data_IF_057784638653
#
_entry.id   IF_057784638653
#
_cell.length_a   1.000
_cell.length_b   1.000
_cell.length_c   1.000
_cell.angle_alpha   90.00
_cell.angle_beta   90.00
_cell.angle_gamma   90.00
#
_symmetry.space_group_name_H-M   'P 1'
#
loop_
_entity.id
_entity.type
_entity.pdbx_description
1 polymer ?
#
# COMPACT_ATOMS: atom_id res chain seq x y z
N UNK A 1 11.83 -32.53 46.32
CA UNK A 1 13.09 -31.53 45.34
C UNK A 1 12.54 -30.10 45.26
N UNK A 2 13.22 -29.45 45.64
CA UNK A 2 13.07 -28.44 45.10
C UNK A 2 14.80 -27.84 44.20
N UNK A 3 13.86 -27.07 42.81
CA UNK A 3 14.24 -26.97 41.93
C UNK A 3 14.79 -25.80 42.01
N UNK A 4 16.43 -25.65 42.17
CA UNK A 4 17.04 -24.05 42.24
C UNK A 4 16.78 -23.61 41.27
N UNK A 5 15.92 -23.03 40.44
CA UNK A 5 16.58 -22.04 39.01
C UNK A 5 17.24 -21.19 38.70
N UNK A 6 18.40 -21.09 40.11
CA UNK A 6 19.37 -20.13 39.86
C UNK A 6 20.89 -20.46 39.22
N UNK A 7 20.80 -21.64 38.59
CA UNK A 7 21.28 -22.08 37.90
C UNK A 7 20.82 -22.27 36.52
N UNK A 8 19.91 -22.07 35.89
CA UNK A 8 19.40 -22.73 34.54
C UNK A 8 20.12 -22.30 33.53
N UNK A 9 20.68 -23.06 32.52
CA UNK A 9 21.61 -22.36 31.61
C UNK A 9 21.25 -23.10 30.29
N UNK A 10 21.50 -22.43 29.38
CA UNK A 10 21.04 -23.24 27.53
C UNK A 10 22.35 -24.20 27.38
N UNK A 11 21.84 -25.06 27.37
CA UNK A 11 22.84 -26.24 26.65
C UNK A 11 22.85 -26.09 25.31
N UNK A 12 24.03 -25.89 24.63
CA UNK A 12 24.70 -26.38 23.26
C UNK A 12 25.17 -27.85 23.42
N UNK A 13 25.11 -28.00 21.84
CA UNK A 13 25.87 -29.50 21.44
C UNK A 13 27.28 -29.29 21.73
N UNK A 14 27.58 -30.56 22.08
CA UNK A 14 28.11 -31.40 22.84
C UNK A 14 28.33 -30.87 23.95
N UNK A 15 27.55 -30.08 25.17
CA UNK A 15 27.89 -29.38 26.34
C UNK A 15 26.93 -30.75 27.39
N UNK A 16 27.49 -30.83 28.52
CA UNK A 16 26.69 -31.48 29.77
C UNK A 16 26.36 -31.37 30.75
N UNK A 17 24.99 -30.76 31.29
CA UNK A 17 24.35 -30.51 32.45
C UNK A 17 23.02 -30.69 32.26
N UNK A 18 22.87 -29.93 33.49
CA UNK A 18 21.43 -29.43 34.10
C UNK A 18 20.47 -28.21 33.23
N UNK A 19 19.78 -27.81 32.51
CA UNK A 19 19.59 -27.03 31.65
C UNK A 19 18.38 -26.76 30.52
N UNK A 20 18.29 -25.65 29.70
CA UNK A 20 17.41 -25.93 28.70
C UNK A 20 17.93 -26.76 27.33
N UNK A 21 17.24 -27.14 27.24
CA UNK A 21 17.84 -28.12 25.38
C UNK A 21 17.07 -27.65 24.13
N UNK A 22 17.35 -26.74 23.90
CA UNK A 22 17.20 -26.15 22.70
C UNK A 22 17.74 -26.99 21.00
N UNK A 23 17.00 -27.54 20.75
CA UNK A 23 17.59 -28.28 18.94
C UNK A 23 17.33 -27.06 18.36
N UNK A 24 18.42 -27.75 17.21
CA UNK A 24 19.25 -26.70 16.11
C UNK A 24 18.49 -25.72 15.50
N UNK A 25 17.70 -26.48 15.44
CA UNK A 25 16.30 -25.94 14.28
C UNK A 25 15.32 -24.99 14.96
N UNK A 26 15.36 -24.75 16.00
CA UNK A 26 14.69 -23.27 17.32
C UNK A 26 15.55 -22.64 16.95
N UNK A 27 15.63 -21.59 16.07
CA UNK A 27 16.34 -20.55 15.84
C UNK A 27 16.23 -19.59 17.26
N UNK A 28 17.55 -19.52 18.06
CA UNK A 28 17.60 -18.92 19.23
C UNK A 28 18.88 -17.39 18.64
N UNK A 29 18.50 -16.17 19.37
CA UNK A 29 19.33 -15.41 18.99
C UNK A 29 20.29 -14.50 20.24
N UNK A 30 21.72 -15.12 19.90
CA UNK A 30 22.47 -14.71 21.20
C UNK A 30 23.30 -13.49 21.00
N UNK A 31 23.05 -12.42 22.18
CA UNK A 31 23.87 -11.30 22.04
C UNK A 31 25.11 -10.83 21.71
N UNK A 32 25.87 -12.49 22.17
CA UNK A 32 27.01 -12.43 21.58
C UNK A 32 28.01 -13.05 20.56
N UNK A 33 26.79 -13.47 20.17
CA UNK A 33 27.01 -13.53 18.22
C UNK A 33 27.30 -12.53 17.59
N UNK A 34 28.48 -12.73 16.95
CA UNK A 34 29.26 -11.43 15.73
C UNK A 34 28.49 -11.33 14.72
N UNK A 35 27.44 -11.74 14.12
CA UNK A 35 26.28 -11.67 13.25
C UNK A 35 25.01 -10.84 13.68
N UNK A 36 25.12 -11.08 14.48
CA UNK A 36 24.40 -10.59 15.85
C UNK A 36 24.25 -8.78 16.40
N UNK A 37 25.85 -8.32 15.98
CA UNK A 37 26.53 -7.62 16.50
C UNK A 37 26.11 -6.03 15.65
N UNK A 38 25.36 -5.93 14.48
CA UNK A 38 24.96 -4.92 13.66
C UNK A 38 23.87 -4.63 14.29
N UNK A 39 23.40 -5.88 14.53
CA UNK A 39 21.05 -5.60 14.93
C UNK A 39 21.78 -4.73 16.52
N UNK A 40 22.18 -5.18 17.42
CA UNK A 40 22.59 -4.99 18.56
C UNK A 40 22.99 -3.53 19.18
N UNK A 41 23.94 -3.25 18.04
CA UNK A 41 24.79 -1.86 18.04
C UNK A 41 23.47 -1.19 17.04
N UNK A 42 22.48 -1.39 16.48
CA UNK A 42 21.05 -0.46 15.70
C UNK A 42 20.43 -0.52 17.46
N UNK A 43 19.98 -1.59 17.79
CA UNK A 43 19.16 -0.87 19.34
C UNK A 43 20.49 0.06 20.44
N UNK A 44 21.47 -0.06 20.44
CA UNK A 44 21.88 0.59 21.85
C UNK A 44 22.26 2.21 21.08
N UNK A 45 21.99 2.28 19.55
CA UNK A 45 21.67 3.58 19.24
C UNK A 45 20.51 4.32 19.66
N UNK A 46 19.30 3.02 19.61
CA UNK A 46 17.94 3.65 19.92
C UNK A 46 18.19 3.98 22.00
N UNK A 47 19.09 3.37 22.03
CA UNK A 47 19.23 3.24 23.62
C UNK A 47 19.62 4.55 24.59
N UNK A 48 20.09 5.34 23.47
CA UNK A 48 21.31 6.34 23.98
C UNK A 48 20.89 8.07 24.13
N UNK A 49 19.37 8.10 24.01
CA UNK A 49 18.66 9.10 24.22
C UNK A 49 18.66 10.38 23.60
N UNK A 50 19.23 10.21 21.98
CA UNK A 50 19.62 11.18 21.10
C UNK A 50 18.00 11.60 20.60
N UNK A 51 17.72 12.32 21.55
CA UNK A 51 16.32 13.78 20.96
C UNK A 51 15.84 12.50 19.99
N UNK A 52 14.37 12.03 20.14
CA UNK A 52 13.02 12.19 19.58
C UNK A 52 13.39 12.49 17.95
N UNK A 53 13.78 11.45 17.27
CA UNK A 53 14.36 10.56 15.97
C UNK A 53 13.55 11.63 15.13
N UNK A 54 13.53 12.79 13.96
CA UNK A 54 12.03 13.41 13.37
C UNK A 54 11.79 11.91 12.96
N UNK A 55 11.23 11.20 13.06
CA UNK A 55 11.07 9.68 12.12
C UNK A 55 10.34 10.20 10.84
N UNK A 56 11.14 10.61 9.77
CA UNK A 56 10.65 10.72 8.52
C UNK A 56 9.30 10.00 8.10
N UNK A 57 8.58 10.32 7.61
CA UNK A 57 7.19 10.22 7.52
C UNK A 57 6.88 8.98 6.16
N UNK A 58 6.87 7.56 6.60
CA UNK A 58 6.19 6.79 5.23
C UNK A 58 5.76 7.25 4.14
N UNK A 59 6.19 8.31 3.29
CA UNK A 59 5.76 8.29 2.26
C UNK A 59 5.76 7.13 0.66
N UNK A 60 4.43 7.35 0.43
CA UNK A 60 4.18 6.25 -0.91
C UNK A 60 3.72 6.84 -1.81
N UNK A 61 3.64 6.55 -3.28
CA UNK A 61 3.08 6.79 -3.97
C UNK A 61 1.94 5.95 -4.78
N UNK A 62 0.79 6.81 -5.35
CA UNK A 62 -0.31 6.00 -5.63
C UNK A 62 -1.00 6.45 -6.52
N UNK A 63 -1.52 5.29 -7.54
CA UNK A 63 -2.13 5.62 -8.86
C UNK A 63 -3.71 5.30 -8.05
N UNK A 64 -4.61 7.17 -7.78
CA UNK A 64 -5.40 7.41 -6.83
C UNK A 64 -6.95 6.86 -7.81
N UNK A 65 -6.98 7.27 -9.08
CA UNK A 65 -8.06 6.80 -9.89
C UNK A 65 -7.34 7.28 -12.02
N UNK A 66 -8.57 7.07 -12.63
CA UNK A 66 -8.70 7.13 -13.87
C UNK A 66 -9.57 7.63 -14.52
N UNK A 67 -9.72 8.61 -15.53
CA UNK A 67 -11.22 9.23 -16.02
C UNK A 67 -11.27 8.50 -17.42
N UNK A 68 -12.15 8.36 -17.61
CA UNK A 68 -12.91 8.14 -18.97
C UNK A 68 -12.22 6.70 -19.12
N UNK A 69 -12.09 5.84 -18.52
CA UNK A 69 -12.07 4.20 -18.27
C UNK A 69 -12.95 3.59 -17.19
N UNK A 70 -13.33 2.12 -18.24
CA UNK A 70 -14.00 1.14 -17.49
C UNK A 70 -13.55 0.84 -15.94
N UNK A 71 -13.98 0.83 -15.05
CA UNK A 71 -13.27 0.04 -13.78
C UNK A 71 -13.65 -1.02 -13.65
N UNK A 72 -13.78 -1.81 -12.50
CA UNK A 72 -13.65 -2.94 -11.84
C UNK A 72 -15.59 -3.46 -11.95
N UNK A 73 -16.09 -2.61 -11.25
CA UNK A 73 -17.74 -2.06 -10.89
C UNK A 73 -18.23 -1.86 -12.13
N UNK A 74 -17.77 -1.82 -13.29
CA UNK A 74 -18.36 -1.33 -14.68
C UNK A 74 -18.82 0.26 -14.60
N UNK A 75 -18.23 0.82 -14.17
CA UNK A 75 -18.67 2.62 -13.83
C UNK A 75 -17.23 3.55 -14.83
N UNK A 76 -17.88 4.42 -15.44
CA UNK A 76 -16.67 5.14 -16.29
C UNK A 76 -17.23 6.52 -15.44
N UNK A 77 -15.89 6.82 -14.71
CA UNK A 77 -15.85 8.38 -14.11
C UNK A 77 -15.35 9.40 -15.45
N UNK A 78 -16.16 10.49 -15.97
CA UNK A 78 -15.96 11.62 -16.61
C UNK A 78 -14.78 12.49 -16.40
N UNK A 79 -14.17 13.02 -16.92
CA UNK A 79 -13.01 13.79 -16.82
C UNK A 79 -12.96 15.16 -16.17
N UNK A 80 -14.14 15.95 -16.65
CA UNK A 80 -14.59 17.29 -15.66
C UNK A 80 -15.04 16.67 -14.91
N UNK A 81 -15.86 15.64 -13.90
CA UNK A 81 -16.03 15.79 -12.82
C UNK A 81 -15.47 15.25 -12.20
N UNK A 82 -14.14 14.40 -12.33
CA UNK A 82 -13.10 13.47 -11.44
C UNK A 82 -11.74 14.71 -11.13
N UNK A 83 -11.47 15.49 -12.41
CA UNK A 83 -11.30 17.00 -12.06
C UNK A 83 -11.35 17.82 -10.89
N UNK A 84 -12.90 18.11 -11.10
CA UNK A 84 -13.30 19.11 -10.44
C UNK A 84 -13.17 18.33 -9.01
N UNK A 85 -13.41 17.20 -9.02
CA UNK A 85 -14.10 16.71 -7.58
C UNK A 85 -12.05 16.38 -6.96
N UNK A 86 -11.21 16.32 -7.42
CA UNK A 86 -9.79 16.44 -6.95
C UNK A 86 -9.42 18.14 -6.46
N UNK A 87 -9.87 19.35 -7.56
CA UNK A 87 -9.89 20.63 -6.92
C UNK A 87 -10.40 20.58 -5.58
N UNK A 88 -11.66 20.36 -5.33
CA UNK A 88 -12.81 20.07 -4.41
C UNK A 88 -11.82 19.32 -3.20
N UNK A 89 -11.17 18.13 -3.53
CA UNK A 89 -10.37 17.71 -2.18
C UNK A 89 -8.93 18.22 -2.31
N UNK A 90 -8.34 19.10 -3.00
CA UNK A 90 -7.17 20.01 -2.60
C UNK A 90 -7.62 21.20 -1.21
N UNK A 91 -8.62 21.02 -0.44
CA UNK A 91 -9.00 21.65 0.45
C UNK A 91 -8.70 20.75 1.72
N UNK A 92 -9.35 19.61 1.57
CA UNK A 92 -8.69 18.34 2.55
C UNK A 92 -7.55 18.03 2.74
N UNK A 93 -6.60 18.27 1.85
CA UNK A 93 -5.57 17.71 1.85
C UNK A 93 -4.41 19.41 2.14
N UNK A 94 -4.80 20.58 2.00
CA UNK A 94 -4.41 21.12 2.79
C UNK A 94 -4.73 21.22 4.23
N UNK A 95 -5.60 20.88 4.75
CA UNK A 95 -6.09 20.87 5.95
C UNK A 95 -5.53 19.82 6.77
N UNK A 96 -5.31 19.06 5.86
CA UNK A 96 -4.54 17.68 6.71
C UNK A 96 -6.07 16.89 7.27
N UNK A 97 -7.14 16.76 6.41
CA UNK A 97 -7.99 15.95 6.66
C UNK A 97 -8.19 14.96 5.82
N UNK A 98 -7.79 14.56 4.87
CA UNK A 98 -7.71 13.98 3.75
C UNK A 98 -7.26 12.20 3.71
N UNK A 99 -7.69 11.66 4.84
CA UNK A 99 -7.62 10.43 5.44
C UNK A 99 -8.05 9.29 4.79
N UNK A 100 -7.66 8.43 4.68
CA UNK A 100 -8.78 7.04 4.15
C UNK A 100 -8.53 6.00 5.37
N UNK A 101 -9.42 4.70 5.30
CA UNK A 101 -9.42 4.24 6.06
C UNK A 101 -8.32 2.45 5.26
N UNK A 102 -7.77 1.91 6.47
CA UNK A 102 -7.44 0.24 6.26
C UNK A 102 -9.15 -0.17 6.04
N UNK A 103 -9.05 -1.22 4.84
CA UNK A 103 -10.79 -1.49 3.94
C UNK A 103 -11.50 -0.83 3.80
N UNK A 104 -12.35 -0.99 2.86
CA UNK A 104 -13.53 -0.42 2.11
C UNK A 104 -14.70 -0.38 2.88
N UNK A 105 -15.28 0.05 3.87
CA UNK A 105 -16.42 -0.14 4.29
C UNK A 105 -17.94 0.52 3.80
N UNK A 106 -19.07 -0.09 3.79
CA UNK A 106 -20.15 0.62 3.01
C UNK A 106 -20.37 1.79 3.81
N UNK A 107 -20.06 2.31 4.90
CA UNK A 107 -20.48 3.61 5.41
C UNK A 107 -19.61 4.75 4.53
N UNK A 108 -20.65 5.99 4.12
CA UNK A 108 -19.80 7.27 3.78
C UNK A 108 -18.88 7.90 4.80
N UNK A 109 -19.04 7.55 5.86
CA UNK A 109 -18.52 8.24 7.09
C UNK A 109 -17.23 7.17 7.82
N UNK A 110 -16.28 8.38 7.71
CA UNK A 110 -14.69 7.79 7.76
C UNK A 110 -14.46 7.60 9.23
N UNK A 111 -14.38 6.63 10.09
CA UNK A 111 -14.05 6.02 11.08
C UNK A 111 -12.82 6.02 11.69
N UNK A 112 -12.31 7.01 12.69
CA UNK A 112 -11.39 7.60 13.39
C UNK A 112 -10.23 6.24 13.68
N UNK A 113 -11.22 5.19 13.90
CA UNK A 113 -10.29 3.92 14.66
C UNK A 113 -9.88 3.09 13.31
N UNK A 114 -10.34 2.93 12.25
CA UNK A 114 -9.80 2.71 11.34
C UNK A 114 -8.78 3.40 10.49
N UNK A 115 -8.46 5.02 10.29
CA UNK A 115 -7.70 5.45 9.89
C UNK A 115 -6.27 5.19 9.50
N UNK A 116 -5.72 4.97 8.06
CA UNK A 116 -4.11 4.70 8.48
C UNK A 116 -3.54 5.23 7.44
N UNK A 117 -4.29 5.93 6.72
CA UNK A 117 -2.77 7.23 6.11
C UNK A 117 -3.45 8.25 5.64
N UNK A 118 -2.96 9.94 5.30
CA UNK A 118 -3.45 10.26 4.97
C UNK A 118 -2.87 11.45 3.67
N UNK A 119 -3.63 11.54 2.73
CA UNK A 119 -3.47 12.26 1.07
C UNK A 119 -2.29 13.45 1.48
N UNK A 120 -1.15 13.30 1.23
CA UNK A 120 -0.57 14.62 1.03
C UNK A 120 -0.30 15.63 -0.14
N UNK A 121 -0.49 15.04 -1.58
CA UNK A 121 -0.07 15.27 -2.65
C UNK A 121 -1.33 14.34 -4.11
N UNK A 122 -1.60 15.27 -4.53
CA UNK A 122 -2.13 14.82 -6.16
C UNK A 122 -1.98 15.71 -7.19
N UNK A 123 -1.35 15.02 -8.10
CA UNK A 123 -1.28 15.32 -9.59
C UNK A 123 -1.91 14.75 -10.37
N UNK A 124 -2.16 15.27 -12.31
CA UNK A 124 -2.75 14.45 -13.33
C UNK A 124 -1.49 14.25 -13.75
N UNK A 125 -1.31 12.75 -14.58
CA UNK A 125 -0.43 12.06 -16.01
C UNK A 125 -1.52 11.54 -16.25
N UNK A 126 -1.94 12.44 -17.77
CA UNK A 126 -2.65 12.10 -18.63
C UNK A 126 -4.00 11.52 -18.37
N UNK A 127 -4.11 10.53 -17.98
CA UNK A 127 -5.71 9.62 -17.62
C UNK A 127 -5.85 9.45 -16.24
N UNK A 128 -4.44 9.77 -15.45
CA UNK A 128 -4.12 9.38 -14.56
C UNK A 128 -4.24 9.98 -13.23
N UNK A 129 -5.05 10.23 -12.16
CA UNK A 129 -4.76 10.82 -10.82
C UNK A 129 -3.81 10.17 -10.15
N UNK A 130 -2.33 10.99 -10.04
CA UNK A 130 -0.99 10.18 -9.04
C UNK A 130 -1.85 10.74 -7.93
N UNK A 131 -1.06 10.16 -6.72
CA UNK A 131 -1.15 10.99 -5.30
C UNK A 131 0.28 10.79 -4.47
N UNK A 132 0.55 11.18 -3.35
CA UNK A 132 1.33 10.46 -2.12
C UNK A 132 0.64 10.82 -1.09
N UNK A 133 0.79 9.61 -0.39
CA UNK A 133 -0.04 9.45 0.89
C UNK A 133 1.12 8.77 1.76
N UNK A 134 0.86 9.51 3.11
CA UNK A 134 1.58 9.51 4.45
C UNK A 134 1.02 7.99 4.96
N UNK A 135 1.71 7.00 5.76
CA UNK A 135 1.22 6.16 6.10
C UNK A 135 1.28 6.65 7.69
N UNK A 136 0.13 6.31 8.38
CA UNK A 136 0.30 6.89 10.05
C UNK A 136 0.57 5.79 10.78
N UNK A 137 2.08 6.13 11.37
CA UNK A 137 2.63 4.83 11.68
C UNK A 137 2.83 5.29 13.47
N UNK A 138 2.69 4.73 14.41
CA UNK A 138 3.10 5.12 16.01
C UNK A 138 4.64 4.97 16.15
N UNK A 139 4.92 5.66 16.76
CA UNK A 139 6.61 5.33 17.98
C UNK A 139 6.85 3.55 18.07
N UNK A 140 5.49 3.26 18.18
CA UNK A 140 5.83 1.64 18.59
C UNK A 140 5.95 0.73 17.49
N UNK A 141 5.45 0.98 15.91
CA UNK A 141 5.79 0.33 14.71
C UNK A 141 7.41 0.58 14.55
N UNK A 142 7.63 2.41 14.35
CA UNK A 142 8.88 2.20 13.84
C UNK A 142 10.74 2.25 14.64
N UNK A 143 9.84 2.18 16.40
CA UNK A 143 11.07 2.37 16.90
C UNK A 143 11.37 0.62 17.39
N UNK A 144 10.10 -0.42 16.90
CA UNK A 144 10.04 -1.66 17.85
C UNK A 144 8.90 -2.33 17.14
N UNK A 145 8.20 -2.41 15.71
CA UNK A 145 8.12 -3.23 14.60
C UNK A 145 6.66 -3.57 15.96
N UNK A 146 6.24 -3.00 16.49
CA UNK A 146 4.79 -3.24 16.85
C UNK A 146 3.64 -2.83 16.34
N UNK A 147 2.87 -3.56 15.92
CA UNK A 147 1.39 -3.33 15.15
C UNK A 147 0.25 -2.75 16.20
N UNK A 148 -0.09 -1.54 16.30
CA UNK A 148 -0.81 -0.89 16.97
C UNK A 148 -1.91 -0.43 16.48
N UNK A 149 -1.78 0.27 15.54
CA UNK A 149 -3.03 0.69 14.60
C UNK A 149 -2.90 0.19 13.46
N UNK A 150 -4.26 0.74 12.50
CA UNK A 150 -4.01 0.52 10.86
C UNK A 150 -3.20 0.94 10.13
N UNK A 151 -2.41 1.99 10.64
CA UNK A 151 -1.35 2.35 9.80
C UNK A 151 -0.21 1.96 9.75
N UNK A 152 -0.07 0.97 11.26
CA UNK A 152 0.84 -0.04 11.27
C UNK A 152 0.83 -1.62 10.58
N UNK A 153 -0.68 -1.72 10.76
CA UNK A 153 -1.09 -2.65 9.66
C UNK A 153 -0.75 -2.55 8.12
N UNK A 154 -0.81 -1.26 7.71
CA UNK A 154 -0.49 -0.90 6.17
C UNK A 154 1.03 -1.20 6.02
N UNK A 155 1.15 -0.22 6.89
CA UNK A 155 3.24 -0.34 6.80
C UNK A 155 3.45 -1.79 6.64
N UNK A 156 3.60 -2.20 7.72
CA UNK A 156 3.77 -4.11 7.99
C UNK A 156 3.51 -4.79 6.54
N UNK A 157 2.30 -4.78 6.22
CA UNK A 157 1.85 -5.20 4.65
C UNK A 157 2.71 -4.62 3.75
N UNK A 158 2.69 -3.63 3.69
CA UNK A 158 4.36 -2.78 2.20
C UNK A 158 5.42 -3.47 2.91
N UNK A 159 6.00 -3.56 4.21
CA UNK A 159 7.23 -4.01 4.35
C UNK A 159 7.31 -5.61 3.63
N UNK A 160 6.14 -6.55 4.62
CA UNK A 160 5.91 -7.85 3.72
C UNK A 160 6.11 -7.70 2.47
N UNK A 161 5.86 -7.02 1.42
CA UNK A 161 5.74 -6.45 -0.21
C UNK A 161 4.34 -7.55 -0.60
N UNK A 162 3.33 -7.14 0.26
CA UNK A 162 2.06 -8.03 -0.12
C UNK A 162 1.59 -6.38 -0.81
N UNK A 163 1.07 -7.12 -2.06
CA UNK A 163 0.25 -5.95 -2.72
C UNK A 163 -0.95 -5.36 -2.36
N UNK A 164 -0.52 -4.15 -2.55
CA UNK A 164 -2.15 -3.12 -2.04
C UNK A 164 -2.19 -2.46 -2.84
N UNK A 165 -3.02 -1.69 -2.88
CA UNK A 165 -3.98 -0.55 -3.44
C UNK A 165 -4.55 0.21 -2.93
N UNK A 166 -5.36 1.52 -3.71
CA UNK A 166 -6.55 2.01 -3.50
C UNK A 166 -7.95 2.02 -3.98
N UNK A 167 -8.87 2.49 -3.46
CA UNK A 167 -10.36 2.69 -4.00
C UNK A 167 -10.93 3.87 -3.18
N UNK A 168 -11.22 4.30 -4.21
CA UNK A 168 -12.27 5.70 -3.87
C UNK A 168 -13.26 5.38 -3.55
N UNK A 169 -13.49 6.14 -2.34
CA UNK A 169 -15.13 6.41 -1.78
C UNK A 169 -15.92 7.41 -1.63
N UNK A 170 -17.22 7.51 -2.21
CA UNK A 170 -17.91 8.90 -3.27
C UNK A 170 -19.07 8.54 -3.22
N UNK A 171 -20.24 9.39 -3.09
CA UNK A 171 -21.61 9.36 -2.99
C UNK A 171 -22.08 10.26 -4.20
N UNK A 172 -22.86 10.05 -5.51
CA UNK A 172 -23.58 10.45 -5.99
C UNK A 172 -24.07 9.60 -7.12
N UNK A 173 -24.49 10.00 -8.64
CA UNK A 173 -25.70 9.25 -8.85
C UNK A 173 -24.92 8.33 -10.66
N UNK A 174 -25.15 7.77 -10.92
CA UNK A 174 -25.11 6.67 -12.13
C UNK A 174 -25.91 6.48 -13.15
N UNK A 175 -25.77 7.02 -14.37
CA UNK A 175 -26.85 6.94 -15.91
C UNK A 175 -26.02 5.60 -16.36
N UNK A 176 -27.09 4.70 -17.06
CA UNK A 176 -26.63 3.93 -17.64
C UNK A 176 -25.87 4.45 -19.53
N UNK A 177 -24.49 3.91 -19.49
CA UNK A 177 -24.39 4.68 -21.06
C UNK A 177 -24.93 3.67 -22.00
N UNK A 178 -23.88 3.28 -23.38
CA UNK A 178 -24.82 2.97 -24.62
C UNK A 178 -24.77 1.64 -24.79
N UNK A 179 -23.50 1.40 -24.06
CA UNK A 179 -22.93 -0.08 -23.93
C UNK A 179 -23.21 -1.02 -22.55
N UNK A 180 -24.13 -0.41 -21.97
CA UNK A 180 -23.84 -1.39 -20.26
C UNK A 180 -23.36 -0.46 -19.67
N UNK A 181 -21.99 -0.08 -19.31
CA UNK A 181 -21.34 1.03 -18.93
C UNK A 181 -22.18 2.10 -17.41
N UNK A 182 -21.85 1.90 -16.46
CA UNK A 182 -22.72 3.29 -15.51
C UNK A 182 -21.64 4.54 -15.04
N UNK A 183 -22.51 5.36 -16.10
CA UNK A 183 -21.66 6.59 -16.29
C UNK A 183 -21.89 7.10 -14.71
N UNK A 184 -20.68 7.91 -13.74
CA UNK A 184 -20.81 8.54 -13.02
C UNK A 184 -21.13 10.46 -13.24
N UNK A 185 -22.25 11.19 -12.68
CA UNK A 185 -22.69 12.21 -13.19
C UNK A 185 -22.52 13.07 -12.56
N UNK A 186 -22.95 14.32 -12.48
CA UNK A 186 -22.33 15.94 -12.07
C UNK A 186 -22.75 15.71 -10.45
N UNK A 187 -23.37 14.80 -9.78
CA UNK A 187 -23.62 15.31 -8.31
C UNK A 187 -22.73 14.30 -7.85
N UNK A 188 -21.90 13.63 -7.91
CA UNK A 188 -20.86 12.97 -7.82
C UNK A 188 -19.60 13.92 -6.13
N UNK A 189 -19.40 13.12 -5.51
CA UNK A 189 -18.31 13.82 -4.77
C UNK A 189 -17.72 13.07 -3.84
N UNK A 190 -16.06 12.64 -3.99
CA UNK A 190 -15.20 12.25 -3.78
C UNK A 190 -15.02 12.75 -1.88
N UNK A 191 -15.73 11.09 -1.03
CA UNK A 191 -15.06 11.24 0.25
C UNK A 191 -13.55 11.08 0.70
N UNK A 192 -12.84 9.51 0.14
CA UNK A 192 -11.66 9.17 0.82
C UNK A 192 -11.30 8.55 -0.17
N UNK A 193 -10.14 7.89 -0.39
CA UNK A 193 -9.40 6.82 -0.94
C UNK A 193 -9.00 5.78 -0.10
N UNK A 194 -9.23 4.56 0.14
CA UNK A 194 -8.99 3.67 1.12
C UNK A 194 -7.98 2.89 0.75
N UNK A 195 -7.18 1.86 1.53
CA UNK A 195 -5.83 0.82 1.28
C UNK A 195 -6.94 -0.27 1.15
N UNK A 196 -6.95 -1.16 -0.12
CA UNK A 196 -7.80 -2.29 -0.40
C UNK A 196 -6.48 -3.05 -0.64
N UNK A 197 -7.23 -4.11 -0.89
CA UNK A 197 -6.21 -5.56 -1.23
C UNK A 197 -6.44 -5.69 -2.71
N UNK A 198 -7.93 -5.21 -3.04
CA UNK A 198 -8.33 -5.61 -4.25
C UNK A 198 -9.03 -4.04 -4.93
N UNK A 199 -8.12 -3.20 -6.08
CA UNK A 199 -8.69 -2.17 -6.37
C UNK A 199 -9.93 -2.18 -7.33
N UNK A 200 -10.40 -1.21 -7.26
CA UNK A 200 -11.48 -1.36 -8.21
C UNK A 200 -11.27 -0.84 -9.77
N UNK A 201 -10.28 0.62 -9.19
CA UNK A 201 -9.82 1.17 -10.64
C UNK A 201 -8.58 0.85 -11.12
N UNK A 202 -8.32 0.46 -12.27
CA UNK A 202 -7.40 -0.33 -13.01
C UNK A 202 -6.20 0.34 -12.58
N UNK A 203 -5.45 -0.88 -12.19
CA UNK A 203 -3.60 -0.65 -11.51
C UNK A 203 -3.43 0.74 -10.27
N UNK A 204 -4.72 0.56 -9.69
CA UNK A 204 -4.43 1.30 -8.33
C UNK A 204 -3.83 0.88 -7.42
N UNK A 205 -2.39 0.90 -7.66
CA UNK A 205 -1.60 -0.12 -6.94
C UNK A 205 -0.59 1.58 -5.58
N UNK A 206 0.00 0.59 -4.79
CA UNK A 206 0.39 1.62 -4.11
C UNK A 206 2.00 1.07 -4.02
N UNK A 207 3.35 2.33 -4.37
CA UNK A 207 4.46 1.94 -5.16
C UNK A 207 5.37 2.53 -4.15
N UNK A 208 6.79 2.42 -3.96
CA UNK A 208 7.57 3.20 -3.21
C UNK A 208 8.01 4.23 -3.65
N UNK A 209 8.13 4.85 -5.37
CA UNK A 209 8.69 5.47 -5.58
C UNK A 209 7.88 5.99 -6.94
N UNK A 210 7.72 7.05 -7.84
CA UNK A 210 7.40 7.68 -8.97
C UNK A 210 7.62 6.62 -9.93
N UNK A 211 9.26 6.23 -9.73
CA UNK A 211 9.49 5.08 -10.92
C UNK A 211 8.12 4.10 -11.33
N UNK A 212 8.32 3.48 -9.85
CA UNK A 212 7.62 2.40 -10.06
C UNK A 212 6.10 2.33 -10.10
N UNK A 213 5.70 3.37 -10.43
CA UNK A 213 4.51 3.72 -10.75
C UNK A 213 4.16 4.28 -12.28
N UNK A 214 5.03 4.38 -12.80
CA UNK A 214 5.48 4.71 -14.28
C UNK A 214 4.33 3.17 -15.27
N UNK A 215 4.47 2.03 -14.73
CA UNK A 215 3.88 1.33 -15.83
C UNK A 215 2.70 1.31 -15.45
N UNK A 216 1.51 1.82 -14.31
CA UNK A 216 0.14 2.30 -14.17
C UNK A 216 -0.28 3.34 -14.53
N UNK A 217 0.53 4.37 -14.66
CA UNK A 217 0.00 5.73 -15.66
C UNK A 217 -0.21 5.50 -17.09
N UNK A 218 -1.91 5.64 -16.87
CA UNK A 218 -2.47 5.86 -18.78
C UNK A 218 -1.47 6.66 -19.38
N UNK A 219 -0.93 6.14 -20.19
CA UNK A 219 -0.44 7.06 -21.28
C UNK A 219 -1.43 6.68 -22.80
N UNK A 220 -2.29 7.38 -23.17
CA UNK A 220 -3.14 7.09 -24.38
C UNK A 220 -2.28 7.70 -25.37
N UNK A 221 -0.99 6.99 -26.00
CA UNK A 221 -0.55 6.47 -27.15
C UNK A 221 -2.06 5.28 -27.32
N UNK A 222 -2.34 5.82 -28.54
CA UNK A 222 -3.08 4.87 -29.35
C UNK A 222 -2.77 3.66 -29.42
N UNK A 223 -2.51 2.80 -28.65
CA UNK A 223 -2.24 1.33 -29.17
C UNK A 223 -3.44 0.90 -30.24
N UNK A 224 -2.55 1.32 -31.66
CA UNK A 224 -2.92 0.90 -32.64
C UNK A 224 -3.36 -0.80 -32.38
N UNK A 225 -4.52 -1.08 -32.23
CA UNK A 225 -4.43 -2.67 -32.21
C UNK A 225 -3.03 -3.18 -32.54
N UNK A 226 -2.75 -3.96 -31.72
CA UNK A 226 -1.18 -4.90 -32.51
C UNK A 226 -2.01 -6.15 -33.08
N UNK A 227 -3.28 -6.14 -34.21
CA UNK A 227 -3.64 -7.24 -34.80
C UNK A 227 -2.60 -7.69 -35.82
N UNK A 228 -2.16 -8.91 -35.22
CA UNK A 228 -1.55 -9.86 -35.86
C UNK A 228 -1.16 -9.87 -37.94
N UNK A 229 -0.98 -8.69 -38.31
CA UNK A 229 -0.73 -8.74 -39.96
C UNK A 229 0.32 -9.81 -39.79
N UNK A 230 1.82 -9.60 -39.03
CA UNK A 230 2.69 -10.42 -39.43
C UNK A 230 2.30 -12.11 -38.33
N UNK A 231 1.30 -12.20 -38.09
CA UNK A 231 0.80 -13.86 -37.32
C UNK A 231 0.28 -14.50 -38.39
N UNK A 232 -0.79 -13.79 -39.48
CA UNK A 232 -1.19 -13.97 -40.33
C UNK A 232 -0.65 -14.73 -41.69
N UNK A 233 0.39 -13.80 -41.83
CA UNK A 233 1.19 -14.28 -42.90
C UNK A 233 2.35 -15.55 -42.71
N UNK A 234 2.60 -15.26 -41.42
CA UNK A 234 3.72 -16.45 -41.04
C UNK A 234 3.11 -17.58 -40.72
N UNK A 235 1.43 -17.95 -40.72
CA UNK A 235 0.92 -19.06 -40.52
C UNK A 235 0.16 -19.37 -41.91
N UNK A 236 -0.15 -18.50 -42.87
CA UNK A 236 -0.40 -19.06 -44.20
C UNK A 236 0.76 -19.75 -44.71
N UNK A 237 1.77 -18.89 -44.67
CA UNK A 237 3.18 -19.59 -44.97
C UNK A 237 4.01 -21.31 -44.76
N UNK A 238 3.82 -21.29 -43.25
CA UNK A 238 3.46 -22.39 -42.71
C UNK A 238 2.69 -23.29 -43.13
N UNK A 239 1.85 -23.17 -43.47
CA UNK A 239 0.38 -24.26 -43.98
C UNK A 239 0.49 -24.47 -45.22
N UNK A 240 1.17 -23.96 -46.11
CA UNK A 240 1.55 -23.82 -47.34
C UNK A 240 2.83 -24.87 -48.17
N UNK A 241 3.47 -25.16 -46.74
CA UNK A 241 4.56 -26.17 -47.32
C UNK A 241 3.91 -27.53 -46.87
#
# INVERSE_FOLDING_TARGET
MDINYKDFRILKRGESGWGGLIEHDAGYISPDEPRNQPFINEIKKLDTGSKLAIMEPLIVYVVLQKFGILNRNGRIYPEAILKRQNELYQEAIRERRAVGELDHPESSIIAGDRISHNIIETWWEGHTLMGKMEILMTPGFINYGIVSTKGDEVANLLRNRIKIGVSSRGVGSLVEGRNGEQIVQDDFEIICWDVVTAPSTPDAWIGRSADEMKPYVENKEIKKPLLKENLLDDLDKFLSE
#
